data_IF_458250542746
#
_entry.id   IF_458250542746
#
_cell.length_a   1.000
_cell.length_b   1.000
_cell.length_c   1.000
_cell.angle_alpha   90.00
_cell.angle_beta   90.00
_cell.angle_gamma   90.00
#
_symmetry.space_group_name_H-M   'P 1'
#
loop_
_entity.id
_entity.type
_entity.pdbx_description
1 polymer ?
#
# COMPACT_ATOMS: atom_id res chain seq x y z
N UNK A 1 22.55 16.72 -6.19
CA UNK A 1 22.62 16.87 -5.33
C UNK A 1 22.39 16.31 -4.87
N UNK A 2 22.87 14.98 -4.50
CA UNK A 2 22.86 13.39 -3.52
C UNK A 2 22.83 13.84 -1.86
N UNK A 3 21.63 13.66 -1.35
CA UNK A 3 21.71 13.29 0.14
C UNK A 3 22.25 11.75 0.31
N UNK A 4 23.24 11.99 1.50
CA UNK A 4 22.88 10.21 1.89
C UNK A 4 22.78 10.07 3.24
N UNK A 5 22.52 9.33 3.96
CA UNK A 5 22.08 9.00 4.94
C UNK A 5 23.06 7.75 5.44
N UNK A 6 24.20 8.23 5.72
CA UNK A 6 25.76 7.08 5.94
C UNK A 6 25.41 6.43 7.05
N UNK A 7 24.37 6.16 8.03
CA UNK A 7 23.90 5.62 8.92
C UNK A 7 23.31 4.39 9.03
N UNK A 8 22.56 4.38 7.64
CA UNK A 8 21.14 3.52 7.72
C UNK A 8 20.31 3.42 8.18
N UNK A 9 19.46 4.58 9.14
CA UNK A 9 18.80 4.64 10.20
C UNK A 9 17.67 4.42 9.70
N UNK A 10 16.90 3.34 9.95
CA UNK A 10 15.58 2.47 9.44
C UNK A 10 14.78 3.53 9.10
N UNK A 11 13.98 4.62 9.98
CA UNK A 11 13.43 5.44 9.73
C UNK A 11 13.27 6.53 9.04
N UNK A 12 14.73 6.64 8.68
CA UNK A 12 14.92 7.52 7.22
C UNK A 12 15.24 6.57 5.75
N UNK A 13 14.57 7.88 4.86
CA UNK A 13 15.17 7.11 3.67
C UNK A 13 17.04 7.04 3.69
N UNK A 14 17.56 5.84 2.53
CA UNK A 14 19.30 5.87 2.80
C UNK A 14 19.40 7.15 1.49
N UNK A 15 19.04 7.44 0.71
CA UNK A 15 19.58 8.74 -0.41
C UNK A 15 18.16 9.13 -0.49
N UNK A 16 18.74 10.75 -1.33
CA UNK A 16 18.09 11.42 -1.71
C UNK A 16 18.90 12.00 -2.92
N UNK A 17 18.17 11.86 -4.09
CA UNK A 17 19.43 11.96 -5.49
C UNK A 17 18.19 13.41 -5.99
N UNK A 18 18.89 14.66 -5.97
CA UNK A 18 17.75 15.67 -6.71
C UNK A 18 18.62 15.81 -8.06
N UNK A 19 17.85 15.72 -9.38
CA UNK A 19 18.37 16.08 -10.32
C UNK A 19 17.95 17.70 -10.81
N UNK A 20 18.50 18.87 -10.56
CA UNK A 20 18.16 20.07 -11.22
C UNK A 20 18.26 19.94 -12.73
N UNK A 21 16.57 20.56 -13.08
CA UNK A 21 16.94 21.07 -14.70
C UNK A 21 17.82 21.96 -15.04
N UNK A 22 18.70 21.61 -16.34
CA UNK A 22 19.22 22.57 -16.90
C UNK A 22 18.79 23.93 -17.43
N UNK A 23 17.40 23.69 -17.54
CA UNK A 23 16.10 24.54 -18.86
C UNK A 23 15.11 24.91 -17.43
N UNK A 24 14.82 26.05 -17.61
CA UNK A 24 13.78 26.99 -16.70
C UNK A 24 12.62 26.17 -17.22
N UNK A 25 12.53 26.02 -18.14
CA UNK A 25 11.10 24.83 -19.08
C UNK A 25 10.95 23.26 -18.26
N UNK A 26 12.13 22.88 -18.02
CA UNK A 26 12.05 21.42 -17.47
C UNK A 26 12.11 21.48 -16.10
N UNK A 27 10.95 20.18 -15.65
CA UNK A 27 11.14 19.72 -14.08
C UNK A 27 11.94 19.58 -13.95
N UNK A 28 12.02 20.05 -12.45
CA UNK A 28 12.95 18.62 -11.41
C UNK A 28 12.82 17.60 -11.30
N UNK A 29 13.79 16.71 -11.41
CA UNK A 29 13.41 14.76 -11.29
C UNK A 29 14.11 15.03 -9.76
N UNK A 30 13.56 13.94 -9.06
CA UNK A 30 14.07 13.58 -7.46
C UNK A 30 13.73 12.27 -7.31
N UNK A 31 14.52 11.15 -6.72
CA UNK A 31 14.46 10.20 -6.49
C UNK A 31 14.69 9.87 -4.93
N UNK A 32 14.14 9.26 -4.57
CA UNK A 32 14.27 8.67 -2.83
C UNK A 32 14.38 7.18 -2.90
N UNK A 33 15.44 6.50 -2.41
CA UNK A 33 15.73 5.28 -2.17
C UNK A 33 16.30 4.92 -0.37
N UNK A 34 16.03 3.43 -1.02
CA UNK A 34 16.63 3.09 0.53
C UNK A 34 17.32 1.66 0.51
N UNK A 35 17.93 0.86 1.40
CA UNK A 35 18.73 -0.08 0.98
C UNK A 35 18.06 -1.19 0.91
N UNK A 36 16.64 -1.00 1.11
CA UNK A 36 15.53 -2.42 1.13
C UNK A 36 14.94 -2.47 -0.14
N UNK A 37 15.23 -1.63 -1.15
CA UNK A 37 14.75 -1.84 -2.60
C UNK A 37 13.42 -0.91 -2.52
N UNK A 38 13.03 -0.39 -1.75
CA UNK A 38 11.77 -0.05 -1.66
C UNK A 38 12.43 1.81 -2.30
N UNK A 39 11.63 2.33 -3.64
CA UNK A 39 12.04 3.62 -4.30
C UNK A 39 10.70 4.92 -4.73
N UNK A 40 11.36 6.26 -4.28
CA UNK A 40 10.01 6.71 -4.73
C UNK A 40 10.68 7.93 -5.59
N UNK A 41 10.14 8.46 -6.61
CA UNK A 41 10.17 9.72 -7.76
C UNK A 41 9.17 10.86 -7.57
N UNK A 42 9.46 11.37 -8.24
CA UNK A 42 8.86 12.68 -8.35
C UNK A 42 9.25 13.83 -9.39
N UNK A 43 8.51 14.15 -10.15
CA UNK A 43 8.50 15.51 -11.23
C UNK A 43 8.10 16.40 -11.11
N UNK A 44 8.30 17.22 -11.21
CA UNK A 44 7.85 18.95 -10.96
C UNK A 44 8.36 19.80 -10.98
N UNK A 45 7.88 21.20 -10.32
CA UNK A 45 8.55 22.64 -10.31
C UNK A 45 8.78 22.65 -8.92
N UNK A 46 9.74 22.94 -8.77
CA UNK A 46 10.75 23.45 -7.34
C UNK A 46 10.98 22.52 -6.28
N UNK A 47 9.49 22.59 -5.22
CA UNK A 47 9.47 21.90 -4.14
C UNK A 47 8.69 20.82 -4.31
N UNK A 48 8.01 21.03 -5.22
CA UNK A 48 6.62 19.50 -5.20
C UNK A 48 7.38 18.18 -5.59
N UNK A 49 8.70 18.52 -6.37
CA UNK A 49 9.20 17.16 -7.04
C UNK A 49 9.73 16.23 -5.76
N UNK A 50 10.58 17.18 -4.43
CA UNK A 50 11.10 16.62 -3.24
C UNK A 50 9.48 16.03 -2.94
N UNK A 51 9.00 16.73 -2.39
CA UNK A 51 6.90 16.36 -1.67
C UNK A 51 6.38 15.06 -2.84
N UNK A 52 6.17 14.78 -4.16
CA UNK A 52 6.35 14.08 -4.51
C UNK A 52 6.83 12.98 -4.38
N UNK A 53 8.32 12.73 -4.24
CA UNK A 53 9.26 11.62 -4.68
C UNK A 53 8.96 10.89 -2.58
N UNK A 54 9.54 11.86 -2.00
CA UNK A 54 9.21 11.56 -0.45
C UNK A 54 7.64 10.69 -0.23
N UNK A 55 6.70 11.77 -0.90
CA UNK A 55 5.46 10.83 -0.74
C UNK A 55 5.10 9.66 -1.33
N UNK A 56 5.51 8.97 -2.44
CA UNK A 56 5.61 7.87 -2.96
C UNK A 56 6.72 7.09 -2.31
N UNK A 57 7.93 7.58 -1.68
CA UNK A 57 8.81 6.74 -0.93
C UNK A 57 7.90 6.00 0.38
N UNK A 58 7.35 6.96 0.99
CA UNK A 58 6.63 6.16 2.24
C UNK A 58 5.66 5.60 1.96
N UNK A 59 4.69 6.09 0.93
CA UNK A 59 3.62 4.78 0.50
C UNK A 59 4.20 3.89 0.27
N UNK A 60 4.97 3.43 -0.60
CA UNK A 60 5.64 2.20 -0.79
C UNK A 60 6.40 1.84 0.14
N UNK A 61 7.07 2.40 1.18
CA UNK A 61 7.41 1.71 2.13
C UNK A 61 6.44 1.44 3.17
N UNK A 62 5.47 1.90 3.83
CA UNK A 62 4.21 1.22 4.37
C UNK A 62 3.31 0.45 3.86
N UNK A 63 3.53 -0.35 2.42
CA UNK A 63 2.94 -0.82 1.61
C UNK A 63 3.56 -2.30 1.40
N UNK A 64 4.63 -1.79 1.11
CA UNK A 64 5.61 -3.14 1.22
C UNK A 64 6.15 -3.81 2.49
N UNK A 65 6.10 -2.97 3.87
CA UNK A 65 6.79 -3.57 4.54
C UNK A 65 6.71 -3.41 5.68
N UNK A 66 5.43 -2.24 6.26
CA UNK A 66 5.18 -1.88 7.38
C UNK A 66 3.58 -2.37 8.11
N UNK A 67 3.10 -3.30 7.12
CA UNK A 67 1.96 -4.09 7.25
C UNK A 67 1.57 -4.95 8.15
N UNK A 68 1.52 -4.57 9.27
CA UNK A 68 1.41 -5.66 10.29
C UNK A 68 0.41 -6.25 10.31
N UNK A 69 -0.32 -7.74 10.20
CA UNK A 69 -1.80 -8.15 10.48
C UNK A 69 -2.16 -8.02 12.60
N UNK A 70 -3.41 -8.34 12.70
CA UNK A 70 -3.72 -7.61 13.47
C UNK A 70 -4.82 -8.75 14.37
N UNK A 71 -4.84 -9.79 13.29
CA UNK A 71 -5.52 -10.98 14.06
C UNK A 71 -5.38 -12.43 12.69
N UNK A 72 -5.73 -13.38 13.30
CA UNK A 72 -5.84 -14.24 12.45
C UNK A 72 -6.97 -15.70 12.05
N UNK A 73 -8.27 -15.31 11.59
CA UNK A 73 -9.68 -15.84 11.71
C UNK A 73 -10.40 -15.89 10.75
N UNK A 74 -11.55 -15.71 10.57
CA UNK A 74 -12.46 -15.58 9.63
C UNK A 74 -13.13 -14.41 9.20
N UNK A 75 -13.45 -14.37 8.02
CA UNK A 75 -14.12 -13.15 7.82
C UNK A 75 -15.64 -12.91 8.12
N UNK A 76 -16.00 -13.72 8.26
CA UNK A 76 -17.25 -13.53 9.01
C UNK A 76 -17.05 -12.91 10.71
N UNK A 77 -16.18 -13.13 11.55
CA UNK A 77 -16.13 -12.57 12.69
C UNK A 77 -15.91 -11.00 12.46
N UNK A 78 -16.37 -10.04 11.41
CA UNK A 78 -15.85 -8.79 11.84
C UNK A 78 -16.81 -7.89 10.50
N UNK A 79 -17.12 -8.60 9.45
CA UNK A 79 -17.70 -8.37 7.85
C UNK A 79 -19.38 -8.82 8.36
N UNK A 80 -20.03 -8.12 7.55
CA UNK A 80 -21.24 -8.89 7.22
C UNK A 80 -21.63 -9.49 6.35
N UNK A 81 -22.57 -10.43 6.06
CA UNK A 81 -22.65 -11.75 5.17
C UNK A 81 -22.80 -11.18 4.19
N UNK A 82 -23.32 -9.89 3.63
CA UNK A 82 -23.02 -9.36 2.60
C UNK A 82 -21.65 -9.23 1.72
N UNK A 83 -20.67 -8.59 2.75
CA UNK A 83 -19.79 -8.29 2.69
C UNK A 83 -18.81 -9.83 2.12
N UNK A 84 -18.61 -10.45 3.37
CA UNK A 84 -18.30 -11.72 2.90
C UNK A 84 -18.51 -12.84 1.66
N UNK A 85 -19.81 -12.16 1.42
CA UNK A 85 -20.32 -12.87 0.14
C UNK A 85 -19.21 -12.33 -1.57
N UNK A 86 -19.15 -10.80 -1.17
CA UNK A 86 -18.73 -10.09 -2.21
C UNK A 86 -17.17 -10.60 -1.83
N UNK A 87 -16.22 -10.86 -0.47
CA UNK A 87 -14.92 -11.02 -0.93
C UNK A 87 -14.84 -12.61 -1.34
N UNK A 88 -15.74 -13.22 -1.38
CA UNK A 88 -15.41 -14.56 -1.47
C UNK A 88 -15.90 -15.01 -3.21
N UNK A 89 -16.86 -13.97 -3.39
CA UNK A 89 -16.94 -14.14 -5.07
C UNK A 89 -15.54 -13.11 -5.90
N UNK A 90 -14.74 -12.45 -5.11
CA UNK A 90 -13.72 -11.70 -5.83
C UNK A 90 -12.95 -12.68 -5.63
N UNK A 91 -12.57 -13.38 -4.47
CA UNK A 91 -11.54 -14.12 -4.32
C UNK A 91 -11.47 -15.58 -5.10
N UNK A 92 -12.60 -15.88 -5.76
CA UNK A 92 -12.66 -17.56 -6.42
C UNK A 92 -12.20 -16.51 -7.70
N UNK A 93 -12.45 -15.85 -8.18
CA UNK A 93 -11.64 -15.12 -9.29
C UNK A 93 -10.12 -14.87 -9.55
N UNK A 94 -9.55 -14.68 -8.40
CA UNK A 94 -8.05 -14.35 -8.58
C UNK A 94 -7.16 -15.53 -7.75
N UNK A 95 -8.10 -16.47 -7.23
CA UNK A 95 -6.81 -17.52 -6.55
C UNK A 95 -6.53 -18.46 -7.76
N UNK A 96 -5.42 -19.11 -7.40
CA UNK A 96 -4.32 -19.34 -8.51
C UNK A 96 -4.61 -20.91 -8.53
N UNK A 97 -5.47 -21.42 -7.90
CA UNK A 97 -6.15 -22.87 -8.08
C UNK A 97 -7.66 -22.94 -8.11
N UNK A 98 -8.54 -23.64 -8.57
CA UNK A 98 -10.47 -23.32 -8.14
C UNK A 98 -10.37 -23.64 -6.87
N UNK A 99 -10.60 -22.35 -6.58
CA UNK A 99 -11.55 -22.87 -5.30
C UNK A 99 -13.10 -22.21 -5.00
N UNK A 100 -13.45 -22.72 -3.97
CA UNK A 100 -15.26 -22.95 -3.78
C UNK A 100 -15.18 -21.91 -3.04
N UNK A 101 -16.79 -21.34 -3.27
CA UNK A 101 -17.15 -20.38 -2.12
C UNK A 101 -16.82 -20.58 -0.70
N UNK A 102 -17.36 -21.78 -0.40
CA UNK A 102 -17.52 -22.36 1.15
C UNK A 102 -15.93 -22.69 1.30
N UNK A 103 -14.95 -23.03 0.50
CA UNK A 103 -13.55 -22.99 1.04
C UNK A 103 -13.19 -21.52 1.15
N UNK A 104 -13.41 -20.32 0.72
CA UNK A 104 -12.78 -19.07 1.01
C UNK A 104 -13.68 -18.41 2.11
N UNK A 105 -14.86 -19.31 2.59
CA UNK A 105 -15.67 -18.88 3.93
C UNK A 105 -15.15 -19.26 5.15
N UNK A 106 -14.67 -20.76 4.58
CA UNK A 106 -14.02 -21.70 6.11
C UNK A 106 -12.57 -21.18 6.31
N UNK A 107 -11.88 -20.57 5.14
CA UNK A 107 -10.74 -20.25 5.06
C UNK A 107 -10.23 -18.89 6.52
N UNK A 108 -9.32 -19.50 7.18
CA UNK A 108 -8.85 -18.50 7.90
C UNK A 108 -7.54 -17.64 7.18
N UNK A 109 -8.46 -16.17 7.42
CA UNK A 109 -7.06 -15.35 6.98
C UNK A 109 -6.44 -14.74 7.82
N UNK A 110 -5.03 -14.04 7.59
CA UNK A 110 -4.90 -12.58 8.32
C UNK A 110 -5.31 -11.72 8.21
N UNK A 111 -5.33 -11.00 9.17
CA UNK A 111 -6.83 -10.09 9.28
C UNK A 111 -5.94 -9.07 10.07
N UNK A 112 -6.81 -7.51 9.20
CA UNK A 112 -5.83 -6.12 9.80
C UNK A 112 -7.08 -5.24 9.56
N UNK A 113 -7.22 -4.29 10.99
CA UNK A 113 -7.86 -3.23 10.91
C UNK A 113 -8.21 -1.92 9.69
N UNK A 114 -8.93 -1.80 9.88
CA UNK A 114 -9.38 -0.79 8.81
C UNK A 114 -10.51 -0.33 9.37
N UNK A 115 -11.06 0.97 8.45
CA UNK A 115 -12.33 1.62 8.86
C UNK A 115 -13.22 1.70 7.37
N UNK A 116 -14.53 1.40 7.80
CA UNK A 116 -15.50 1.44 6.81
C UNK A 116 -15.74 2.99 6.31
N UNK A 117 -15.55 3.15 4.59
CA UNK A 117 -15.48 4.91 4.39
C UNK A 117 -17.03 4.97 4.41
N UNK A 118 -18.26 4.58 4.91
CA UNK A 118 -19.26 4.92 4.63
C UNK A 118 -19.81 5.35 6.03
N UNK A 119 -19.27 5.23 6.90
CA UNK A 119 -19.93 4.96 8.35
C UNK A 119 -18.60 5.32 9.05
N UNK A 120 -17.56 5.43 9.31
CA UNK A 120 -16.40 4.99 9.76
C UNK A 120 -16.36 4.47 10.71
N UNK A 121 -17.03 2.81 11.14
CA UNK A 121 -17.16 1.99 11.66
C UNK A 121 -15.64 1.24 11.57
N UNK A 122 -15.36 0.69 12.43
CA UNK A 122 -14.14 -0.47 12.77
C UNK A 122 -14.68 -1.75 11.96
N UNK A 123 -13.67 -2.22 11.01
CA UNK A 123 -13.91 -3.69 10.36
C UNK A 123 -12.62 -4.51 10.64
N UNK A 124 -12.41 -5.93 9.94
CA UNK A 124 -11.18 -6.43 9.93
C UNK A 124 -11.22 -6.91 8.81
N UNK A 125 -10.29 -6.89 7.46
CA UNK A 125 -10.54 -7.36 6.49
C UNK A 125 -8.70 -8.21 6.31
N UNK A 126 -9.08 -9.17 4.96
CA UNK A 126 -7.70 -9.88 5.07
C UNK A 126 -6.41 -8.71 4.50
N UNK A 127 -5.16 -9.21 4.99
CA UNK A 127 -4.16 -8.78 5.23
C UNK A 127 -3.49 -8.43 3.48
N UNK A 128 -3.89 -9.34 3.32
CA UNK A 128 -3.41 -10.20 1.76
C UNK A 128 -3.99 -8.90 0.24
N UNK A 129 -4.90 -8.08 1.34
CA UNK A 129 -5.51 -7.44 -0.24
C UNK A 129 -5.03 -5.79 0.09
N UNK A 130 -3.63 -5.60 1.32
CA UNK A 130 -3.36 -4.37 1.79
C UNK A 130 -1.92 -4.36 1.40
N UNK A 131 -1.35 -5.21 2.00
CA UNK A 131 0.25 -5.83 2.24
C UNK A 131 0.68 -6.25 1.04
N UNK A 132 1.89 -5.25 0.43
CA UNK A 132 2.46 -6.15 -0.75
C UNK A 132 3.94 -7.01 -0.74
N UNK A 133 3.64 -7.30 0.49
CA UNK A 133 4.74 -8.44 1.05
C UNK A 133 4.26 -9.91 1.08
N UNK A 134 5.17 -10.72 0.51
CA UNK A 134 4.80 -12.47 1.02
C UNK A 134 4.94 -12.53 2.84
N UNK A 135 5.57 -11.86 3.80
CA UNK A 135 6.23 -12.25 4.59
C UNK A 135 4.48 -12.21 5.77
N UNK A 136 4.69 -13.38 6.14
CA UNK A 136 3.67 -13.57 6.94
C UNK A 136 2.26 -13.96 6.27
N UNK A 137 1.97 -14.20 4.98
CA UNK A 137 0.72 -14.07 4.48
C UNK A 137 0.83 -15.39 3.67
N UNK A 138 1.44 -16.29 3.53
CA UNK A 138 1.75 -17.37 2.54
C UNK A 138 0.57 -17.99 2.43
N UNK A 139 -0.43 -18.69 3.59
CA UNK A 139 -1.73 -19.26 3.82
C UNK A 139 -2.92 -18.64 2.99
N UNK A 140 -2.25 -16.90 2.55
CA UNK A 140 -3.10 -16.23 2.23
C UNK A 140 -2.63 -15.92 0.21
N UNK A 141 -1.91 -16.61 0.49
CA UNK A 141 -0.77 -15.99 -1.23
C UNK A 141 -1.94 -16.78 -2.44
N UNK A 142 -2.59 -17.56 -2.04
CA UNK A 142 -2.78 -18.80 -3.42
C UNK A 142 -4.87 -17.83 -3.09
N UNK A 143 -5.01 -17.40 -2.56
CA UNK A 143 -6.21 -16.35 -2.83
C UNK A 143 -6.23 -15.44 -3.62
N UNK A 144 -5.05 -14.57 -3.31
CA UNK A 144 -4.52 -13.52 -3.96
C UNK A 144 -3.73 -13.03 -4.00
N UNK A 145 -2.66 -13.89 -5.06
CA UNK A 145 -1.41 -13.66 -5.59
C UNK A 145 -1.08 -12.60 -6.17
N UNK A 146 -1.50 -11.71 -6.86
CA UNK A 146 -1.31 -10.55 -7.59
C UNK A 146 -1.83 -9.33 -6.80
N UNK A 147 -1.04 -8.30 -6.60
CA UNK A 147 -1.10 -7.76 -5.54
C UNK A 147 -0.60 -6.16 -6.42
N UNK A 148 -1.07 -4.61 -6.10
CA UNK A 148 -0.83 -3.62 -6.59
C UNK A 148 -1.18 -2.56 -5.53
N UNK A 149 -0.32 -1.26 -6.22
CA UNK A 149 -1.36 -0.19 -5.04
C UNK A 149 -2.35 0.42 -5.44
N UNK A 150 -2.76 -0.15 -5.95
CA UNK A 150 -4.21 0.11 -6.29
C UNK A 150 -5.23 1.38 -5.01
N UNK A 151 -5.16 2.12 -5.05
CA UNK A 151 -6.07 3.04 -4.20
C UNK A 151 -4.86 3.62 -3.30
N UNK A 152 -3.61 3.06 -3.00
CA UNK A 152 -2.74 3.46 -2.38
C UNK A 152 -2.37 5.31 -2.29
N UNK A 153 -2.60 5.64 -0.97
CA UNK A 153 -2.08 7.29 -0.59
C UNK A 153 -1.01 7.50 0.29
N UNK A 154 -0.46 8.21 -0.02
CA UNK A 154 0.35 9.33 1.37
C UNK A 154 -0.05 10.73 1.10
N UNK A 155 -0.56 10.98 2.45
CA UNK A 155 -0.41 12.54 2.89
C UNK A 155 -0.41 13.00 4.10
N UNK A 156 0.22 13.90 4.57
CA UNK A 156 0.18 14.18 6.02
C UNK A 156 -1.33 14.69 6.61
N UNK A 157 -2.10 14.69 5.69
CA UNK A 157 -3.71 15.34 6.21
C UNK A 157 -4.23 14.27 5.77
N UNK A 158 -4.95 13.36 6.33
CA UNK A 158 -5.79 12.04 5.93
C UNK A 158 -6.73 12.68 5.11
N UNK A 159 -7.25 13.69 5.13
CA UNK A 159 -8.32 13.93 3.96
C UNK A 159 -8.01 14.17 2.86
N UNK A 160 -6.76 14.58 2.36
CA UNK A 160 -5.86 14.84 1.28
C UNK A 160 -5.66 13.94 1.18
N UNK A 161 -5.16 12.71 2.07
CA UNK A 161 -4.98 10.77 1.08
C UNK A 161 -5.90 10.36 0.79
N UNK A 162 -7.10 10.68 1.50
CA UNK A 162 -8.56 9.90 1.30
C UNK A 162 -9.18 10.38 -0.08
N UNK A 163 -8.77 11.96 -0.31
CA UNK A 163 -9.37 12.80 -1.25
C UNK A 163 -8.65 12.46 -2.86
N UNK A 164 -6.91 12.18 -2.29
CA UNK A 164 -6.41 12.06 -3.62
C UNK A 164 -7.14 10.94 -4.54
N UNK A 165 -7.62 9.89 -3.72
CA UNK A 165 -7.97 8.80 -4.41
C UNK A 165 -8.61 8.95 -5.80
N UNK A 166 -9.56 10.14 -5.33
CA UNK A 166 -10.56 10.60 -6.67
C UNK A 166 -10.41 11.30 -7.70
N UNK A 167 -9.15 12.15 -7.64
CA UNK A 167 -8.74 13.08 -8.66
C UNK A 167 -7.65 12.31 -9.52
N UNK A 168 -7.21 11.51 -9.42
CA UNK A 168 -5.91 10.71 -9.90
C UNK A 168 -4.43 11.58 -10.66
N UNK A 169 -3.85 11.85 -9.97
CA UNK A 169 -2.90 13.05 -9.94
C UNK A 169 -1.65 12.42 -8.77
N UNK A 170 -0.93 11.69 -9.77
CA UNK A 170 0.59 11.39 -9.42
C UNK A 170 1.83 12.47 -9.59
#
# INVERSE_FOLDING_TARGET
MKVINLMQKPDLPGSLLFQPAGLLALPHSVEVSDALSVNGSGVGGGSNSIKTALGEYFERRHFYREILSSKYGFLSESLTGAEVNSFARAFIQTASRKVSIREVEEHKFTLSKVVRALDFSMCLIPTVCISLSSYGLDDDNFIYPLRDTCGCSFHWCPNLAFFRRREGVS
#
